data_IF_045415699682
#
_entry.id   IF_045415699682
#
_cell.length_a   1.000
_cell.length_b   1.000
_cell.length_c   1.000
_cell.angle_alpha   90.00
_cell.angle_beta   90.00
_cell.angle_gamma   90.00
#
_symmetry.space_group_name_H-M   'P 1'
#
loop_
_entity.id
_entity.type
_entity.pdbx_description
1 polymer ?
#
# COMPACT_ATOMS: atom_id res chain seq x y z
N UNK A 1 69.86 -24.62 31.47
CA UNK A 1 69.02 -25.45 32.15
C UNK A 1 70.20 -26.94 31.82
N UNK A 2 71.06 -27.64 32.29
CA UNK A 2 71.90 -28.40 31.64
C UNK A 2 71.67 -29.73 31.72
N UNK A 3 72.16 -29.93 29.91
CA UNK A 3 71.74 -31.42 29.81
C UNK A 3 72.75 -32.54 30.24
N UNK A 4 72.19 -33.09 31.54
CA UNK A 4 73.10 -33.98 31.80
C UNK A 4 73.15 -35.07 30.88
N UNK A 5 74.36 -35.15 30.80
CA UNK A 5 74.61 -36.55 30.43
C UNK A 5 74.34 -38.01 31.34
N UNK A 6 73.47 -38.65 30.52
CA UNK A 6 72.56 -39.38 31.07
C UNK A 6 73.84 -40.60 31.24
N UNK A 7 74.41 -41.28 32.17
CA UNK A 7 75.25 -42.48 31.98
C UNK A 7 74.38 -43.77 31.43
N UNK A 8 75.12 -43.38 29.70
CA UNK A 8 74.83 -44.88 29.42
C UNK A 8 75.54 -45.79 29.23
N UNK A 9 76.36 -46.30 30.12
CA UNK A 9 77.20 -47.90 30.28
C UNK A 9 77.41 -47.84 32.21
N UNK A 10 76.13 -47.71 33.12
CA UNK A 10 76.36 -48.44 34.04
C UNK A 10 77.19 -50.22 34.01
N UNK A 11 77.57 -50.35 35.32
CA UNK A 11 77.99 -51.53 34.97
C UNK A 11 77.58 -53.05 34.13
N UNK A 12 76.46 -52.95 33.98
CA UNK A 12 75.92 -54.23 33.33
C UNK A 12 76.19 -54.09 32.01
N UNK A 13 76.09 -53.22 30.95
CA UNK A 13 76.10 -52.46 29.96
C UNK A 13 77.92 -52.99 29.49
N UNK A 14 78.75 -52.36 30.28
CA UNK A 14 80.08 -53.25 30.29
C UNK A 14 80.16 -54.79 30.08
N UNK A 15 79.44 -55.25 31.13
CA UNK A 15 79.85 -57.12 30.90
C UNK A 15 78.74 -57.59 29.84
N UNK A 16 77.85 -56.93 28.98
CA UNK A 16 77.13 -57.48 28.26
C UNK A 16 78.00 -57.13 27.06
N UNK A 17 78.67 -55.82 27.00
CA UNK A 17 79.90 -55.54 25.52
C UNK A 17 81.11 -56.76 26.04
N UNK A 18 81.35 -57.18 27.03
CA UNK A 18 82.51 -57.51 27.03
C UNK A 18 81.75 -59.32 26.72
N UNK A 19 81.07 -59.70 27.02
CA UNK A 19 80.60 -61.39 26.86
C UNK A 19 80.00 -61.36 25.55
N UNK A 20 80.14 -60.14 24.57
CA UNK A 20 79.63 -60.07 23.52
C UNK A 20 80.64 -60.16 22.56
N UNK A 21 81.25 -59.28 22.83
CA UNK A 21 83.33 -59.86 22.39
C UNK A 21 83.93 -60.96 22.44
N UNK A 22 83.58 -61.62 23.68
CA UNK A 22 84.03 -62.91 24.19
C UNK A 22 83.17 -64.23 22.63
N UNK A 23 81.95 -63.41 23.06
CA UNK A 23 81.30 -64.62 21.58
C UNK A 23 81.67 -64.28 20.14
N UNK A 24 82.22 -63.33 20.50
CA UNK A 24 83.05 -62.90 18.37
C UNK A 24 84.05 -63.35 18.37
N UNK A 25 84.87 -63.47 20.05
CA UNK A 25 86.21 -63.54 19.61
C UNK A 25 86.52 -65.35 19.36
N UNK A 26 85.40 -66.13 20.67
CA UNK A 26 85.06 -67.73 20.27
C UNK A 26 84.80 -68.20 19.01
N UNK A 27 83.83 -67.52 18.30
CA UNK A 27 82.91 -67.41 16.76
C UNK A 27 84.38 -67.57 15.66
N UNK A 28 85.22 -66.62 15.88
CA UNK A 28 86.41 -66.48 15.17
C UNK A 28 86.98 -67.54 15.12
N UNK A 29 87.63 -68.14 16.11
CA UNK A 29 88.68 -68.84 16.60
C UNK A 29 88.28 -70.74 15.91
N UNK A 30 86.83 -70.48 15.75
CA UNK A 30 86.13 -71.90 15.45
C UNK A 30 85.52 -71.67 14.53
N UNK A 31 86.14 -70.78 13.03
CA UNK A 31 85.89 -70.72 11.94
C UNK A 31 84.23 -70.31 11.53
N UNK A 32 83.37 -69.83 12.21
CA UNK A 32 81.96 -70.11 12.57
C UNK A 32 81.49 -68.66 11.79
N UNK A 33 81.62 -68.41 10.81
CA UNK A 33 81.39 -66.99 10.03
C UNK A 33 79.73 -66.52 10.60
N UNK A 34 78.87 -67.50 10.14
CA UNK A 34 77.32 -67.49 10.26
C UNK A 34 77.08 -66.97 11.16
N UNK A 35 77.55 -67.39 12.67
CA UNK A 35 77.16 -67.36 14.72
C UNK A 35 78.02 -65.36 14.30
N UNK A 36 79.25 -65.32 13.68
CA UNK A 36 79.23 -63.61 13.95
C UNK A 36 78.39 -63.18 13.05
N UNK A 37 78.07 -63.28 12.16
CA UNK A 37 77.23 -62.68 10.85
C UNK A 37 75.77 -62.50 11.97
N UNK A 38 75.34 -63.15 12.46
CA UNK A 38 74.09 -63.81 13.60
C UNK A 38 74.38 -62.82 14.62
N UNK A 39 75.17 -62.37 15.37
CA UNK A 39 75.69 -61.85 16.15
C UNK A 39 75.80 -60.16 15.94
N UNK A 40 76.47 -59.72 14.99
CA UNK A 40 76.40 -58.34 14.36
C UNK A 40 75.05 -57.69 14.17
N UNK A 41 74.09 -58.72 13.32
CA UNK A 41 72.53 -58.26 12.75
C UNK A 41 71.84 -58.18 13.85
N UNK A 42 72.01 -58.93 14.66
CA UNK A 42 71.08 -59.27 16.08
C UNK A 42 71.56 -57.19 17.06
N UNK A 43 72.67 -56.95 17.04
CA UNK A 43 73.10 -55.94 17.58
C UNK A 43 72.46 -54.41 16.11
N UNK A 44 72.48 -54.82 15.26
CA UNK A 44 72.06 -53.81 14.46
C UNK A 44 70.54 -53.68 14.43
N UNK A 45 70.12 -54.66 14.36
CA UNK A 45 68.39 -54.37 14.91
C UNK A 45 68.00 -54.32 16.01
N UNK A 46 68.60 -54.09 17.13
CA UNK A 46 68.58 -53.84 18.41
C UNK A 46 68.52 -52.34 18.65
N UNK A 47 69.51 -51.74 17.77
CA UNK A 47 70.08 -50.12 17.05
C UNK A 47 69.11 -49.69 16.60
N UNK A 48 68.76 -50.02 15.68
CA UNK A 48 67.26 -49.59 14.48
C UNK A 48 66.16 -49.79 15.32
N UNK A 49 65.59 -50.63 16.74
CA UNK A 49 64.88 -50.60 17.61
C UNK A 49 64.63 -49.36 18.47
N UNK A 50 65.51 -49.18 19.03
CA UNK A 50 65.89 -48.23 19.66
C UNK A 50 65.54 -47.17 19.07
N UNK A 51 66.24 -46.86 17.87
CA UNK A 51 65.87 -45.54 17.01
C UNK A 51 64.57 -45.35 16.97
N UNK A 52 64.26 -46.55 15.97
CA UNK A 52 62.92 -46.34 16.29
C UNK A 52 61.74 -46.11 17.23
N UNK A 53 61.81 -46.31 17.79
CA UNK A 53 60.88 -46.04 18.85
C UNK A 53 61.33 -44.64 19.67
N UNK A 54 62.62 -43.99 19.74
CA UNK A 54 63.19 -42.94 20.01
C UNK A 54 62.15 -41.97 19.45
N UNK A 55 62.49 -42.48 17.88
CA UNK A 55 61.56 -41.19 16.99
C UNK A 55 59.98 -41.60 17.14
N UNK A 56 59.32 -42.37 17.00
CA UNK A 56 57.65 -42.50 17.86
C UNK A 56 57.37 -42.17 19.10
N UNK A 57 58.17 -41.77 20.06
CA UNK A 57 57.87 -40.65 21.45
C UNK A 57 58.40 -39.93 20.70
N UNK A 58 58.93 -39.18 20.38
CA UNK A 58 59.26 -37.63 19.89
C UNK A 58 58.15 -37.50 18.70
N UNK A 59 57.56 -38.24 17.66
CA UNK A 59 56.31 -37.95 16.88
C UNK A 59 55.28 -37.67 18.07
N UNK A 60 55.15 -38.31 18.88
CA UNK A 60 53.87 -38.65 19.72
C UNK A 60 53.92 -37.27 20.57
N UNK A 61 55.24 -36.49 21.20
CA UNK A 61 55.28 -35.32 21.55
C UNK A 61 54.77 -34.57 20.84
N UNK A 62 55.17 -33.95 19.95
CA UNK A 62 54.83 -33.25 18.46
C UNK A 62 53.85 -33.06 18.51
N UNK A 63 52.91 -34.06 18.07
CA UNK A 63 51.46 -34.59 18.02
C UNK A 63 50.75 -33.54 19.00
N UNK A 64 50.80 -34.49 20.28
CA UNK A 64 50.30 -33.94 21.67
C UNK A 64 50.19 -32.07 21.03
N UNK A 65 51.48 -31.52 21.21
CA UNK A 65 52.01 -30.26 21.34
C UNK A 65 51.40 -29.45 20.17
N UNK A 66 50.91 -29.94 18.67
CA UNK A 66 50.51 -29.62 17.68
C UNK A 66 49.11 -29.03 18.17
N UNK A 67 48.56 -30.42 19.08
CA UNK A 67 47.06 -30.92 18.87
C UNK A 67 46.31 -29.59 19.81
N UNK A 68 47.29 -29.47 21.00
CA UNK A 68 46.90 -28.28 21.93
C UNK A 68 46.72 -26.92 21.38
N UNK A 69 47.93 -26.74 20.49
CA UNK A 69 48.02 -25.47 19.78
C UNK A 69 47.59 -25.38 18.87
N UNK A 70 46.65 -26.32 18.38
CA UNK A 70 45.05 -26.08 17.62
C UNK A 70 43.82 -25.70 18.79
N UNK A 71 44.14 -26.63 19.52
CA UNK A 71 42.97 -26.23 20.81
C UNK A 71 42.84 -24.86 21.19
N UNK A 72 44.18 -24.36 21.40
CA UNK A 72 44.52 -23.26 21.97
C UNK A 72 44.24 -22.16 20.92
N UNK A 73 44.45 -22.12 19.70
CA UNK A 73 43.67 -21.65 18.94
C UNK A 73 42.30 -20.93 18.20
N UNK A 74 41.45 -21.68 19.29
CA UNK A 74 40.18 -21.25 19.13
C UNK A 74 39.34 -21.71 18.07
N UNK A 75 39.54 -22.07 16.95
CA UNK A 75 38.84 -22.13 15.54
C UNK A 75 37.77 -22.83 15.59
N UNK A 76 37.75 -24.05 16.22
CA UNK A 76 35.82 -24.55 16.18
C UNK A 76 35.05 -23.78 17.39
N UNK A 77 35.65 -22.91 17.79
CA UNK A 77 34.83 -22.12 18.92
C UNK A 77 34.09 -20.82 17.66
N UNK A 78 35.21 -20.44 16.83
CA UNK A 78 35.16 -19.42 16.16
C UNK A 78 34.50 -19.72 14.89
N UNK A 79 34.42 -20.88 14.52
CA UNK A 79 33.45 -21.45 13.21
C UNK A 79 32.27 -21.35 13.79
N UNK A 80 31.81 -21.87 15.47
CA UNK A 80 30.52 -22.31 15.98
C UNK A 80 29.76 -20.52 15.92
N UNK A 81 30.86 -19.79 16.43
CA UNK A 81 29.88 -18.30 16.55
C UNK A 81 30.12 -17.55 15.63
N UNK A 82 31.07 -18.05 14.30
CA UNK A 82 30.16 -17.54 12.88
C UNK A 82 29.13 -18.26 12.55
N UNK A 83 28.70 -19.33 12.87
CA UNK A 83 27.68 -20.24 12.04
C UNK A 83 26.34 -19.78 12.82
N UNK A 84 26.08 -19.82 14.06
CA UNK A 84 25.49 -18.88 15.10
C UNK A 84 25.20 -16.95 14.86
N UNK A 85 26.08 -16.34 14.31
CA UNK A 85 25.91 -15.40 13.46
C UNK A 85 25.34 -14.87 12.40
N UNK A 86 26.01 -15.72 11.24
CA UNK A 86 25.34 -16.30 10.13
C UNK A 86 23.67 -16.37 10.13
N UNK A 87 22.93 -17.42 11.13
CA UNK A 87 21.95 -17.35 11.36
C UNK A 87 20.98 -16.45 11.96
N UNK A 88 21.70 -15.48 13.34
CA UNK A 88 20.85 -14.57 13.37
C UNK A 88 21.64 -13.37 12.44
N UNK A 89 22.08 -13.33 11.58
CA UNK A 89 21.40 -12.14 10.44
C UNK A 89 20.74 -12.87 9.58
N UNK A 90 21.03 -13.66 8.95
CA UNK A 90 19.81 -14.04 7.72
C UNK A 90 17.74 -14.16 9.04
N UNK A 91 17.57 -14.22 10.02
CA UNK A 91 16.71 -13.87 10.40
C UNK A 91 16.72 -12.11 11.28
N UNK A 92 17.47 -11.40 10.75
CA UNK A 92 17.79 -9.92 10.90
C UNK A 92 17.23 -9.86 9.23
N UNK A 93 17.54 -10.15 8.68
CA UNK A 93 17.21 -10.22 7.08
C UNK A 93 15.61 -10.22 6.62
N UNK A 94 15.39 -11.36 7.31
CA UNK A 94 13.84 -11.27 7.32
C UNK A 94 12.96 -10.75 7.84
N UNK A 95 13.36 -10.49 9.09
CA UNK A 95 12.48 -9.38 9.96
C UNK A 95 12.87 -7.86 8.90
N UNK A 96 13.94 -7.68 8.38
CA UNK A 96 14.21 -6.02 7.80
C UNK A 96 12.66 -6.06 6.87
N UNK A 97 12.58 -7.03 5.81
CA UNK A 97 11.99 -7.32 4.78
C UNK A 97 10.43 -7.34 5.43
N UNK A 98 10.03 -7.85 6.62
CA UNK A 98 8.79 -7.63 7.17
C UNK A 98 8.69 -6.28 7.53
N UNK A 99 9.49 -5.57 7.91
CA UNK A 99 8.75 -4.39 8.53
C UNK A 99 9.03 -3.20 7.48
N UNK A 100 9.49 -3.67 6.28
CA UNK A 100 9.60 -3.09 4.74
C UNK A 100 8.58 -2.73 4.26
N UNK A 101 7.83 -4.06 4.44
CA UNK A 101 6.06 -4.20 3.70
C UNK A 101 5.57 -3.46 4.70
N UNK A 102 5.39 -3.65 6.25
CA UNK A 102 4.50 -2.99 6.94
C UNK A 102 5.00 -1.53 7.06
N UNK A 103 6.19 -1.16 6.71
CA UNK A 103 6.03 0.58 6.04
C UNK A 103 5.55 1.06 5.00
N UNK A 104 5.51 0.10 4.03
CA UNK A 104 4.92 0.40 2.67
C UNK A 104 3.24 0.35 2.54
N UNK A 105 3.13 -0.68 3.51
CA UNK A 105 1.06 -0.66 3.97
C UNK A 105 1.12 0.74 4.95
N UNK A 106 1.57 1.21 5.66
CA UNK A 106 1.66 2.39 6.58
C UNK A 106 1.57 3.34 5.36
N UNK A 107 2.66 3.46 4.62
CA UNK A 107 2.53 4.92 3.36
C UNK A 107 1.31 4.62 2.59
N UNK A 108 0.99 3.66 2.11
CA UNK A 108 -0.43 3.66 1.74
C UNK A 108 -1.27 4.13 2.43
N UNK A 109 -1.97 3.81 3.41
CA UNK A 109 -2.65 4.23 4.54
C UNK A 109 -2.67 5.75 4.92
N UNK A 110 -1.44 6.12 4.96
CA UNK A 110 -1.65 7.72 5.01
C UNK A 110 -1.77 8.73 3.70
N UNK A 111 -1.23 8.16 2.62
CA UNK A 111 -1.62 8.29 1.37
C UNK A 111 -3.19 8.62 1.35
N UNK A 112 -3.89 7.15 1.70
CA UNK A 112 -5.35 7.77 1.45
C UNK A 112 -6.18 8.31 2.49
N UNK A 113 -5.19 8.56 3.82
CA UNK A 113 -5.92 9.08 4.94
C UNK A 113 -5.84 10.82 4.73
N UNK A 114 -4.79 11.39 3.83
CA UNK A 114 -4.40 12.42 3.43
C UNK A 114 -5.79 12.83 2.28
N UNK A 115 -5.96 11.78 1.61
CA UNK A 115 -6.87 12.13 0.22
C UNK A 115 -8.68 11.78 1.06
N UNK A 116 -8.42 11.78 1.98
CA UNK A 116 -9.97 11.74 3.05
C UNK A 116 -9.97 13.08 3.80
N UNK A 117 -9.02 13.40 4.02
CA UNK A 117 -9.10 14.44 5.08
C UNK A 117 -9.22 15.89 3.92
N UNK A 118 -8.53 15.74 2.37
CA UNK A 118 -9.12 17.09 2.33
C UNK A 118 -10.48 17.02 1.25
N UNK A 119 -10.57 16.25 1.13
CA UNK A 119 -11.97 15.63 0.81
C UNK A 119 -13.30 16.46 2.02
N UNK A 120 -13.00 16.14 3.19
CA UNK A 120 -13.49 16.66 4.23
C UNK A 120 -13.42 17.90 4.25
N UNK A 121 -11.92 18.58 4.48
CA UNK A 121 -11.91 20.40 4.31
C UNK A 121 -12.72 20.66 3.00
N UNK A 122 -12.85 20.01 1.72
CA UNK A 122 -13.64 20.65 1.04
C UNK A 122 -15.39 20.71 1.30
N UNK A 123 -15.43 19.38 1.88
CA UNK A 123 -16.97 19.47 2.44
C UNK A 123 -17.31 20.40 3.48
N UNK A 124 -16.44 20.39 4.55
CA UNK A 124 -16.48 22.01 5.57
C UNK A 124 -16.80 23.61 4.82
N UNK A 125 -15.82 23.62 3.91
CA UNK A 125 -15.72 24.69 2.97
C UNK A 125 -17.31 25.01 2.05
N UNK A 126 -18.00 23.77 1.89
CA UNK A 126 -19.33 24.16 1.20
C UNK A 126 -20.35 24.18 2.11
N UNK A 127 -20.23 23.51 3.29
CA UNK A 127 -21.27 24.12 4.39
C UNK A 127 -21.28 24.88 5.11
N UNK A 128 -19.82 26.24 5.32
CA UNK A 128 -19.49 27.07 5.79
C UNK A 128 -20.23 28.42 4.45
N UNK A 129 -20.18 27.75 3.40
CA UNK A 129 -20.89 29.04 2.29
C UNK A 129 -22.49 29.02 2.16
N UNK A 130 -23.16 28.00 2.67
CA UNK A 130 -24.37 27.88 3.06
C UNK A 130 -25.20 28.68 3.94
N UNK A 131 -23.82 29.20 5.45
CA UNK A 131 -24.36 29.93 6.23
C UNK A 131 -24.68 31.32 5.72
N UNK A 132 -24.71 31.79 5.15
CA UNK A 132 -25.09 33.00 4.38
C UNK A 132 -26.76 33.35 3.96
N UNK A 133 -27.06 31.93 2.96
CA UNK A 133 -28.18 31.85 3.10
C UNK A 133 -29.18 31.41 3.63
N UNK A 134 -28.57 30.35 4.60
CA UNK A 134 -29.62 30.32 5.52
C UNK A 134 -29.97 31.35 6.40
N UNK A 135 -29.31 32.48 6.93
CA UNK A 135 -29.56 33.47 7.29
C UNK A 135 -30.76 34.72 6.55
N UNK A 136 -30.57 34.42 5.46
CA UNK A 136 -31.54 35.23 4.59
C UNK A 136 -32.86 34.19 4.83
N UNK A 137 -32.74 33.52 4.62
CA UNK A 137 -33.66 31.90 4.74
C UNK A 137 -34.72 32.63 6.13
N UNK A 138 -34.05 32.56 7.36
CA UNK A 138 -34.38 33.01 8.07
C UNK A 138 -35.29 34.37 8.51
N UNK A 139 -34.65 35.35 7.83
CA UNK A 139 -35.18 36.49 7.44
C UNK A 139 -36.41 36.74 6.69
N UNK A 140 -36.26 36.06 5.72
CA UNK A 140 -37.02 35.86 4.85
C UNK A 140 -38.75 35.34 5.66
N UNK A 141 -38.18 33.89 6.14
CA UNK A 141 -39.63 33.56 7.23
C UNK A 141 -39.92 34.51 8.26
N UNK A 142 -38.85 34.87 9.16
CA UNK A 142 -39.18 36.00 10.07
C UNK A 142 -40.22 36.58 9.44
N UNK A 143 -39.37 37.94 8.46
CA UNK A 143 -40.35 38.91 8.06
C UNK A 143 -41.42 38.57 7.24
N UNK A 144 -41.72 37.68 7.05
CA UNK A 144 -42.55 37.03 5.89
C UNK A 144 -42.94 37.97 4.40
N UNK A 145 -41.07 38.02 4.41
CA UNK A 145 -40.66 38.42 2.74
C UNK A 145 -40.30 37.53 1.97
N UNK A 146 -40.97 37.79 0.50
CA UNK A 146 -40.01 37.04 -0.11
C UNK A 146 -38.78 36.91 -0.67
N UNK A 147 -38.25 35.87 -0.98
CA UNK A 147 -36.46 35.38 -1.22
C UNK A 147 -36.18 35.98 -2.67
N UNK A 148 -35.40 36.48 -2.93
CA UNK A 148 -35.23 37.05 -4.38
C UNK A 148 -34.58 35.89 -5.31
N UNK A 149 -34.78 36.33 -6.44
CA UNK A 149 -34.74 35.50 -7.77
C UNK A 149 -33.10 34.88 -7.82
N UNK A 150 -32.36 35.63 -6.96
CA UNK A 150 -30.83 36.26 -6.70
C UNK A 150 -30.05 35.31 -5.93
N UNK A 151 -31.14 34.47 -4.70
CA UNK A 151 -30.29 33.71 -4.05
C UNK A 151 -30.57 31.95 -4.74
N UNK A 152 -32.17 31.85 -5.11
CA UNK A 152 -32.10 30.78 -6.22
C UNK A 152 -31.08 30.44 -7.16
N UNK A 153 -30.12 31.42 -7.99
CA UNK A 153 -29.42 31.46 -8.64
C UNK A 153 -28.38 31.53 -7.84
N UNK A 154 -27.87 31.78 -6.74
CA UNK A 154 -26.40 31.87 -6.01
C UNK A 154 -26.94 30.08 -5.58
N UNK A 155 -27.41 29.47 -5.13
CA UNK A 155 -27.57 28.32 -4.80
C UNK A 155 -27.21 27.39 -5.64
N UNK A 156 -27.72 27.32 -7.01
CA UNK A 156 -27.66 26.86 -8.41
C UNK A 156 -26.39 26.77 -8.92
N UNK A 157 -25.78 27.83 -8.69
CA UNK A 157 -24.71 28.79 -9.04
C UNK A 157 -23.16 27.73 -8.58
N UNK A 158 -23.43 27.89 -7.18
CA UNK A 158 -22.84 26.80 -5.55
C UNK A 158 -22.57 25.41 -5.89
N UNK A 159 -24.18 25.20 -6.10
CA UNK A 159 -24.08 22.92 -6.88
C UNK A 159 -23.30 23.56 -8.00
N UNK A 160 -23.73 24.39 -8.75
CA UNK A 160 -22.62 23.86 -10.30
C UNK A 160 -21.18 24.13 -10.19
N UNK A 161 -20.72 24.56 -9.09
CA UNK A 161 -19.45 24.89 -8.61
C UNK A 161 -18.39 23.68 -8.59
N UNK A 162 -19.75 23.18 -7.27
CA UNK A 162 -18.90 21.63 -6.75
C UNK A 162 -18.64 20.78 -7.95
N UNK A 163 -19.40 20.84 -8.96
CA UNK A 163 -19.07 19.87 -10.26
C UNK A 163 -18.06 20.48 -11.00
N UNK A 164 -18.21 21.96 -10.94
CA UNK A 164 -16.95 22.28 -12.05
C UNK A 164 -15.53 21.76 -11.04
N UNK A 165 -15.51 22.45 -9.90
CA UNK A 165 -14.46 22.00 -9.19
C UNK A 165 -13.65 20.83 -9.08
N UNK A 166 -14.52 19.84 -9.11
CA UNK A 166 -14.44 17.99 -8.87
C UNK A 166 -13.56 17.61 -10.50
N UNK A 167 -13.85 18.02 -11.29
CA UNK A 167 -14.48 17.32 -12.63
C UNK A 167 -12.99 17.33 -13.17
N UNK A 168 -12.38 18.79 -12.75
CA UNK A 168 -10.96 19.08 -13.26
C UNK A 168 -11.29 19.22 -14.66
N UNK A 169 -12.47 20.40 -15.19
CA UNK A 169 -12.67 20.54 -16.16
C UNK A 169 -12.62 22.58 -16.08
N UNK A 170 -11.59 22.89 -16.20
CA UNK A 170 -11.81 24.51 -16.37
C UNK A 170 -12.66 24.86 -17.39
N UNK A 171 -12.73 24.01 -18.44
CA UNK A 171 -12.99 24.01 -20.08
C UNK A 171 -14.19 23.38 -20.19
N UNK A 172 -14.86 22.72 -20.02
CA UNK A 172 -15.90 22.08 -19.78
C UNK A 172 -17.12 22.84 -19.46
N UNK A 173 -18.58 23.16 -20.37
CA UNK A 173 -19.17 23.64 -20.02
C UNK A 173 -20.56 23.00 -19.22
N UNK A 174 -20.53 22.96 -18.37
CA UNK A 174 -21.73 23.22 -17.67
C UNK A 174 -23.43 23.45 -17.60
N UNK A 175 -24.29 22.90 -17.54
CA UNK A 175 -25.47 24.22 -16.96
C UNK A 175 -26.54 23.07 -16.04
N UNK A 176 -26.83 24.09 -15.36
CA UNK A 176 -27.57 23.16 -13.71
C UNK A 176 -29.01 24.02 -13.77
N UNK A 177 -30.23 23.43 -13.88
CA UNK A 177 -31.38 23.83 -14.24
C UNK A 177 -32.13 23.24 -12.97
N UNK A 178 -33.38 23.89 -12.97
CA UNK A 178 -34.31 23.53 -11.76
C UNK A 178 -35.32 22.88 -12.58
N UNK A 179 -36.30 21.49 -12.39
CA UNK A 179 -37.40 21.31 -13.38
C UNK A 179 -38.69 21.66 -12.14
N UNK A 180 -39.67 21.74 -12.61
CA UNK A 180 -40.89 21.30 -12.06
C UNK A 180 -41.84 20.82 -12.95
N UNK A 181 -42.74 20.19 -12.07
CA UNK A 181 -44.08 19.20 -12.97
C UNK A 181 -45.57 19.89 -13.08
N UNK A 182 -45.84 20.22 -14.10
CA UNK A 182 -47.44 20.91 -13.98
C UNK A 182 -48.24 19.99 -13.97
N UNK A 183 -49.56 20.46 -13.91
CA UNK A 183 -50.91 20.05 -13.62
C UNK A 183 -50.86 18.68 -14.72
N UNK A 184 -50.02 19.12 -15.98
CA UNK A 184 -50.19 18.19 -17.27
C UNK A 184 -49.35 17.21 -17.50
N UNK A 185 -48.58 17.06 -15.97
CA UNK A 185 -47.50 15.90 -16.35
C UNK A 185 -46.30 16.23 -17.38
N UNK A 186 -46.19 17.68 -17.59
CA UNK A 186 -45.04 17.85 -18.04
C UNK A 186 -44.13 19.08 -17.53
N UNK A 187 -43.03 18.48 -17.41
CA UNK A 187 -41.87 18.94 -16.64
C UNK A 187 -41.08 20.20 -17.85
N UNK A 188 -41.33 21.32 -16.92
CA UNK A 188 -40.81 22.41 -16.93
C UNK A 188 -39.51 23.25 -16.68
N UNK A 189 -38.43 23.88 -17.12
CA UNK A 189 -37.76 24.56 -16.74
C UNK A 189 -38.05 25.56 -15.61
N UNK A 190 -38.02 25.83 -14.28
CA UNK A 190 -38.48 26.77 -13.13
C UNK A 190 -37.15 27.89 -13.08
N UNK A 191 -35.57 27.91 -13.09
CA UNK A 191 -34.54 28.26 -13.21
C UNK A 191 -33.37 27.37 -13.68
N UNK A 192 -32.29 28.53 -14.01
CA UNK A 192 -31.13 28.03 -15.08
C UNK A 192 -30.22 28.71 -14.80
N UNK A 193 -28.82 28.27 -14.80
CA UNK A 193 -27.58 29.40 -14.92
C UNK A 193 -27.43 29.53 -16.42
N UNK A 194 -27.74 29.20 -17.75
CA UNK A 194 -27.66 29.29 -18.99
C UNK A 194 -28.47 29.40 -19.92
N UNK A 195 -29.72 28.85 -19.36
CA UNK A 195 -30.87 28.57 -20.67
C UNK A 195 -31.37 30.17 -20.66
N UNK A 196 -31.68 30.85 -21.86
CA UNK A 196 -32.46 31.94 -21.95
C UNK A 196 -33.94 32.28 -21.40
N UNK A 197 -34.40 32.83 -21.13
CA UNK A 197 -36.11 32.98 -20.93
C UNK A 197 -36.79 32.46 -22.02
N UNK A 198 -36.23 32.99 -22.91
CA UNK A 198 -37.47 32.03 -24.45
C UNK A 198 -37.06 30.78 -24.39
N UNK A 199 -35.66 30.04 -23.85
CA UNK A 199 -35.71 28.25 -23.88
C UNK A 199 -36.62 27.89 -22.24
N UNK A 200 -36.39 28.00 -21.32
CA UNK A 200 -37.24 27.95 -20.42
C UNK A 200 -38.48 28.12 -20.46
N UNK A 201 -39.25 28.95 -21.20
CA UNK A 201 -40.32 28.84 -21.41
C UNK A 201 -40.82 28.11 -22.59
N UNK A 202 -40.55 27.60 -23.54
CA UNK A 202 -40.62 26.57 -24.61
C UNK A 202 -40.46 25.14 -24.31
N UNK A 203 -39.29 24.67 -23.39
CA UNK A 203 -38.91 23.18 -23.36
C UNK A 203 -39.78 22.94 -22.50
N UNK A 204 -40.28 21.74 -22.95
CA UNK A 204 -41.76 20.72 -21.97
C UNK A 204 -41.63 19.40 -22.48
N UNK A 205 -41.45 18.57 -21.47
CA UNK A 205 -40.88 17.44 -21.48
C UNK A 205 -41.74 16.17 -20.47
N UNK A 206 -41.87 15.19 -21.20
CA UNK A 206 -42.64 13.89 -21.01
C UNK A 206 -42.05 12.95 -19.95
N UNK A 207 -42.72 12.25 -19.05
CA UNK A 207 -42.20 11.05 -18.23
C UNK A 207 -41.18 10.13 -19.30
N UNK A 208 -41.22 10.21 -20.52
CA UNK A 208 -40.44 9.31 -21.27
C UNK A 208 -38.61 9.59 -21.01
N UNK A 209 -38.61 11.74 -21.01
CA UNK A 209 -37.60 12.09 -20.69
C UNK A 209 -36.83 11.94 -19.43
N UNK A 210 -35.47 11.90 -19.10
CA UNK A 210 -34.46 11.63 -18.16
C UNK A 210 -35.16 12.42 -17.10
N UNK A 211 -35.17 13.46 -17.30
CA UNK A 211 -36.49 14.03 -16.17
C UNK A 211 -37.21 13.91 -15.75
N UNK A 212 -38.76 13.47 -16.78
CA UNK A 212 -39.49 13.27 -16.22
C UNK A 212 -39.67 11.78 -15.76
N UNK A 213 -38.98 10.81 -15.86
CA UNK A 213 -38.62 9.43 -15.00
C UNK A 213 -37.64 10.13 -13.61
N UNK A 214 -36.79 10.92 -13.81
CA UNK A 214 -36.96 11.12 -12.21
C UNK A 214 -37.34 11.44 -11.58
N UNK A 215 -38.62 12.17 -12.28
CA UNK A 215 -39.73 12.81 -11.09
C UNK A 215 -40.65 11.80 -10.79
N UNK A 216 -40.49 10.36 -11.78
CA UNK A 216 -41.54 9.59 -11.37
C UNK A 216 -41.09 8.29 -10.72
N UNK A 217 -39.77 8.21 -11.00
CA UNK A 217 -39.14 6.56 -10.38
C UNK A 217 -38.13 7.32 -8.89
N UNK A 218 -38.52 8.66 -8.48
CA UNK A 218 -37.42 9.10 -7.35
C UNK A 218 -36.80 8.68 -6.89
N UNK A 219 -35.42 8.48 -7.57
CA UNK A 219 -33.93 8.28 -8.05
C UNK A 219 -33.31 9.20 -8.71
N UNK A 220 -32.31 9.29 -8.35
CA UNK A 220 -31.19 9.68 -9.28
C UNK A 220 -30.96 8.70 -10.32
N UNK A 221 -30.95 9.60 -11.72
CA UNK A 221 -30.48 9.01 -13.23
C UNK A 221 -29.64 9.97 -13.71
N UNK A 222 -28.74 9.28 -13.94
CA UNK A 222 -27.26 9.44 -14.73
C UNK A 222 -27.07 8.50 -16.25
N UNK A 223 -26.77 9.66 -17.04
CA UNK A 223 -26.71 9.26 -18.73
C UNK A 223 -25.02 9.52 -18.83
N UNK A 224 -23.79 9.26 -18.33
CA UNK A 224 -22.36 9.42 -18.84
C UNK A 224 -22.17 9.77 -20.73
N UNK A 225 -23.08 8.91 -21.08
CA UNK A 225 -22.28 9.07 -22.46
C UNK A 225 -23.67 8.78 -23.36
N UNK A 226 -24.04 9.78 -23.75
CA UNK A 226 -25.83 10.06 -24.33
C UNK A 226 -25.61 9.62 -25.35
N UNK A 227 -24.42 9.77 -26.28
CA UNK A 227 -24.23 9.21 -27.82
C UNK A 227 -24.57 7.46 -27.92
N UNK A 228 -23.86 6.97 -26.49
CA UNK A 228 -23.34 5.54 -26.79
C UNK A 228 -24.29 4.97 -25.36
N UNK A 229 -25.65 5.90 -25.15
CA UNK A 229 -26.41 5.41 -23.84
C UNK A 229 -27.18 3.74 -24.24
N UNK A 230 -27.24 3.21 -22.94
CA UNK A 230 -28.01 2.01 -23.13
C UNK A 230 -29.28 1.91 -23.61
N UNK A 231 -30.05 1.33 -24.44
CA UNK A 231 -31.67 1.50 -24.76
C UNK A 231 -32.29 1.85 -23.31
N UNK A 232 -32.16 1.23 -22.50
CA UNK A 232 -33.03 1.42 -21.36
C UNK A 232 -32.94 2.45 -20.32
N UNK A 233 -31.94 3.63 -20.88
CA UNK A 233 -31.70 4.67 -20.25
C UNK A 233 -32.98 5.41 -20.95
N UNK A 234 -34.07 6.56 -20.02
CA UNK A 234 -34.94 6.78 -20.42
C UNK A 234 -34.50 8.63 -21.23
N UNK A 235 -34.08 8.55 -22.11
CA UNK A 235 -34.00 9.71 -22.47
C UNK A 235 -34.46 10.13 -23.91
N UNK A 236 -35.05 11.67 -24.52
CA UNK A 236 -35.59 12.20 -25.30
C UNK A 236 -34.87 12.99 -25.85
N UNK A 237 -34.63 12.79 -27.62
CA UNK A 237 -33.76 13.46 -27.85
C UNK A 237 -34.43 15.13 -28.04
N UNK A 238 -34.16 16.34 -27.58
CA UNK A 238 -34.80 17.41 -28.11
C UNK A 238 -34.40 17.99 -29.41
N UNK A 239 -35.19 18.34 -30.39
CA UNK A 239 -34.77 18.87 -31.37
C UNK A 239 -33.88 20.23 -31.50
N UNK A 240 -32.77 20.23 -32.31
CA UNK A 240 -31.85 20.80 -32.61
C UNK A 240 -30.20 20.93 -31.60
N UNK A 241 -28.96 20.78 -32.61
CA UNK A 241 -27.81 20.63 -31.88
C UNK A 241 -27.36 20.15 -30.46
N UNK A 242 -27.64 19.67 -29.40
CA UNK A 242 -27.78 19.20 -27.99
C UNK A 242 -26.28 19.31 -28.14
N UNK A 243 -25.62 20.14 -27.40
CA UNK A 243 -23.98 20.69 -27.02
C UNK A 243 -23.54 19.63 -25.93
N UNK A 244 -24.30 18.81 -24.94
CA UNK A 244 -24.11 18.37 -23.90
C UNK A 244 -23.43 16.68 -24.08
N UNK A 245 -23.11 16.07 -23.65
CA UNK A 245 -22.53 14.62 -23.70
C UNK A 245 -22.69 13.85 -22.43
N UNK A 246 -23.23 14.45 -21.30
CA UNK A 246 -23.18 14.00 -19.66
C UNK A 246 -24.54 14.44 -19.53
N UNK A 247 -25.64 13.65 -18.36
CA UNK A 247 -26.54 14.77 -18.08
C UNK A 247 -26.95 13.80 -16.69
N UNK A 248 -27.40 14.36 -15.67
CA UNK A 248 -27.39 14.06 -14.47
C UNK A 248 -28.37 14.40 -13.69
N UNK A 249 -29.49 13.58 -12.88
CA UNK A 249 -30.98 14.47 -13.05
C UNK A 249 -31.01 13.91 -11.13
N UNK A 250 -31.04 14.93 -10.30
CA UNK A 250 -31.40 14.75 -8.94
C UNK A 250 -32.49 14.67 -8.38
N UNK A 251 -33.42 14.06 -8.11
CA UNK A 251 -35.03 14.37 -7.94
C UNK A 251 -34.69 14.77 -6.19
N UNK A 252 -35.44 16.36 -5.94
CA UNK A 252 -35.88 16.43 -4.39
C UNK A 252 -37.06 15.80 -3.92
N UNK A 253 -37.03 15.58 -2.93
CA UNK A 253 -38.71 14.15 -2.43
C UNK A 253 -38.68 15.48 -1.01
N UNK A 254 -39.82 15.83 -1.09
CA UNK A 254 -40.37 15.68 0.12
C UNK A 254 -41.84 15.10 0.61
N UNK A 255 -42.32 14.32 1.60
CA UNK A 255 -43.45 13.55 2.26
C UNK A 255 -43.37 12.76 0.96
N UNK A 256 -42.61 11.68 0.54
CA UNK A 256 -43.09 10.81 -0.70
C UNK A 256 -43.29 11.48 -1.89
N UNK A 257 -43.20 13.04 -2.32
CA UNK A 257 -43.32 13.78 -3.58
C UNK A 257 -42.21 14.35 -4.38
N UNK A 258 -41.94 13.87 -5.51
CA UNK A 258 -40.76 14.50 -6.13
C UNK A 258 -41.49 16.03 -6.58
N UNK A 259 -40.96 17.36 -5.79
CA UNK A 259 -40.94 18.84 -5.35
C UNK A 259 -40.58 19.51 -6.43
N UNK A 260 -39.40 18.71 -7.09
CA UNK A 260 -38.32 19.32 -8.02
C UNK A 260 -37.33 18.82 -8.40
N UNK A 261 -36.45 18.16 -10.05
CA UNK A 261 -35.65 18.06 -10.24
C UNK A 261 -34.44 18.46 -10.64
N UNK A 262 -33.10 18.34 -9.86
CA UNK A 262 -32.42 19.52 -10.61
C UNK A 262 -31.44 18.31 -11.44
N UNK A 263 -30.96 19.28 -12.75
CA UNK A 263 -30.80 18.95 -13.96
C UNK A 263 -28.89 19.53 -14.16
N UNK A 264 -28.32 18.63 -13.83
CA UNK A 264 -26.82 19.53 -14.53
C UNK A 264 -26.44 18.54 -15.87
N UNK A 265 -26.41 19.25 -16.91
CA UNK A 265 -25.57 19.05 -18.39
C UNK A 265 -24.11 19.50 -18.28
N UNK A 266 -23.19 18.43 -19.08
CA UNK A 266 -22.03 18.80 -19.19
C UNK A 266 -21.44 18.39 -21.24
N UNK A 267 -20.47 19.15 -21.08
CA UNK A 267 -20.16 18.98 -22.09
C UNK A 267 -18.73 17.54 -22.72
N UNK A 268 -18.53 17.64 -21.45
CA UNK A 268 -17.91 16.18 -20.92
C UNK A 268 -18.18 14.80 -20.95
N UNK A 269 -18.15 13.81 -20.95
CA UNK A 269 -18.93 12.33 -21.47
C UNK A 269 -17.98 12.01 -19.64
N UNK A 270 -18.77 10.76 -18.66
CA UNK A 270 -18.36 10.14 -17.96
C UNK A 270 -18.28 10.77 -16.77
N UNK A 271 -18.22 12.72 -16.06
CA UNK A 271 -17.66 13.12 -15.76
C UNK A 271 -18.74 13.44 -14.23
N UNK A 272 -19.59 12.73 -14.81
CA UNK A 272 -21.10 13.78 -13.19
C UNK A 272 -20.80 12.99 -11.53
N UNK A 273 -21.32 11.31 -12.43
CA UNK A 273 -21.65 10.55 -11.19
C UNK A 273 -20.39 10.21 -10.14
N UNK A 274 -19.45 10.55 -10.54
CA UNK A 274 -18.01 10.61 -9.33
C UNK A 274 -18.49 11.58 -8.19
N UNK A 275 -18.51 12.79 -9.13
CA UNK A 275 -18.37 14.12 -8.13
C UNK A 275 -20.25 13.74 -7.50
N UNK A 276 -21.01 13.21 -7.75
CA UNK A 276 -22.16 13.53 -6.95
C UNK A 276 -21.56 13.06 -5.92
N UNK A 277 -20.97 11.24 -6.34
CA UNK A 277 -21.20 10.69 -5.12
C UNK A 277 -20.06 10.67 -3.80
N UNK A 278 -19.07 11.72 -4.42
CA UNK A 278 -18.52 12.15 -3.73
C UNK A 278 -18.80 13.09 -2.37
N UNK A 279 -19.08 13.83 -3.17
CA UNK A 279 -19.89 15.04 -2.92
C UNK A 279 -21.71 15.17 -2.14
N UNK A 280 -22.50 13.95 -2.09
CA UNK A 280 -23.99 13.54 -2.01
C UNK A 280 -24.51 14.29 -1.02
N UNK A 281 -24.21 13.89 0.25
CA UNK A 281 -24.27 14.88 1.64
C UNK A 281 -24.47 16.46 0.97
N UNK A 282 -23.05 17.07 0.91
CA UNK A 282 -23.41 18.64 0.75
C UNK A 282 -24.53 18.64 -0.51
N UNK A 283 -24.60 18.39 -1.55
CA UNK A 283 -25.62 18.64 -2.75
C UNK A 283 -26.86 18.26 -2.11
N UNK A 284 -26.77 17.66 -1.69
CA UNK A 284 -28.70 17.61 -0.91
C UNK A 284 -28.98 18.39 0.45
N UNK A 285 -27.96 18.64 0.94
CA UNK A 285 -27.92 19.80 2.12
C UNK A 285 -28.18 21.38 1.15
N UNK A 286 -27.98 21.36 -0.15
CA UNK A 286 -27.82 22.70 -1.31
C UNK A 286 -29.22 22.73 -1.52
N UNK A 287 -29.62 21.06 -2.11
CA UNK A 287 -30.75 20.89 -2.53
C UNK A 287 -32.08 21.06 -1.56
N UNK A 288 -32.33 20.88 -0.49
CA UNK A 288 -33.34 21.40 1.12
C UNK A 288 -32.96 22.61 0.88
N UNK A 289 -31.84 23.68 0.92
CA UNK A 289 -32.07 25.00 0.75
C UNK A 289 -32.81 25.62 -0.40
N UNK A 290 -32.48 24.73 -1.62
CA UNK A 290 -33.37 25.43 -2.86
C UNK A 290 -34.80 24.96 -2.71
N UNK A 291 -35.05 23.41 -2.22
CA UNK A 291 -36.14 23.64 -1.89
C UNK A 291 -37.24 24.82 -0.70
N UNK A 292 -36.66 24.97 0.15
CA UNK A 292 -36.94 25.55 1.29
C UNK A 292 -37.07 27.31 0.65
N UNK A 293 -36.83 27.66 -0.21
CA UNK A 293 -36.08 29.16 -1.22
C UNK A 293 -37.84 29.38 -1.83
N UNK A 294 -37.65 27.98 -2.69
CA UNK A 294 -38.58 27.81 -3.92
C UNK A 294 -40.17 28.06 -3.15
N UNK A 295 -40.54 27.65 -2.13
CA UNK A 295 -41.69 27.08 -1.33
C UNK A 295 -41.87 28.46 -0.36
N UNK A 296 -40.90 29.29 -0.16
CA UNK A 296 -41.31 30.68 0.74
C UNK A 296 -41.42 31.75 -0.96
N UNK A 297 -40.67 31.49 -1.78
CA UNK A 297 -41.26 32.38 -3.23
C UNK A 297 -42.46 31.67 -3.58
N UNK A 298 -42.41 30.74 -4.13
CA UNK A 298 -44.15 30.62 -4.52
C UNK A 298 -45.42 30.65 -3.80
N UNK A 299 -45.18 30.41 -2.54
CA UNK A 299 -46.70 30.58 -1.36
C UNK A 299 -47.27 32.01 -1.24
N UNK A 300 -46.84 32.85 -2.34
CA UNK A 300 -47.42 34.14 -2.12
C UNK A 300 -47.52 34.58 -3.70
N UNK A 301 -47.92 33.71 -4.44
CA UNK A 301 -48.53 33.72 -6.18
C UNK A 301 -49.74 33.73 -5.66
N UNK A 302 -50.44 32.65 -4.46
CA UNK A 302 -51.88 32.52 -4.23
C UNK A 302 -52.73 33.36 -3.21
N UNK A 303 -52.53 34.61 -3.44
CA UNK A 303 -53.75 35.61 -2.43
C UNK A 303 -54.22 36.65 -3.05
#
# INVERSE_FOLDING_TARGET
MDIKKTDVFGGIGVLVIQMIANGILYAFQKDNIHLVIGIVFALIVSVFVVIIISLNRKIKKQEEYYDEKIENLGIDDLKKEKEELIKSMEFLKERISDVEHERDDIEQEIERLEQELELFKNKCEYYINTNSVNRKILYSLKNNEKCENTELQTLISEIEYIFRDDVFSKTAKMNTSIFRKDRQDLCSILVSTKHSPGTINKLRLDKESLVGTAFCEKRVIYCGDINNRRPDVPFVELNENRQYHSILAIPLIVDDSTEFVLVITCTKINCLQETYNKYQDVIQRYLELLCILLFISSDKEEV
#
